data_IF_221241426623
#
_entry.id   IF_221241426623
#
_cell.length_a   1.000
_cell.length_b   1.000
_cell.length_c   1.000
_cell.angle_alpha   90.00
_cell.angle_beta   90.00
_cell.angle_gamma   90.00
#
_symmetry.space_group_name_H-M   'P 1'
#
loop_
_entity.id
_entity.type
_entity.pdbx_description
1 polymer ?
#
# COMPACT_ATOMS: atom_id res chain seq x y z
N UNK A 1 11.53 -5.27 -8.95
CA UNK A 1 10.13 -5.75 -8.88
C UNK A 1 10.66 -7.06 -7.54
N UNK A 2 10.85 -7.70 -7.60
CA UNK A 2 11.19 -8.79 -6.40
C UNK A 2 10.94 -8.72 -4.77
N UNK A 3 12.41 -7.71 -4.99
CA UNK A 3 12.49 -7.16 -3.56
C UNK A 3 11.25 -6.62 -2.51
N UNK A 4 10.05 -5.33 -2.84
CA UNK A 4 9.60 -5.62 -2.69
C UNK A 4 8.55 -6.18 -2.43
N UNK A 5 7.48 -7.32 -3.11
CA UNK A 5 7.24 -8.46 -3.33
C UNK A 5 7.41 -9.23 -1.41
N UNK A 6 8.47 -9.33 -1.67
CA UNK A 6 9.44 -10.51 -0.64
C UNK A 6 9.13 -9.49 0.47
N UNK A 7 9.24 -8.62 0.60
CA UNK A 7 9.09 -7.36 2.20
C UNK A 7 7.59 -7.54 2.62
N UNK A 8 6.92 -7.38 1.36
CA UNK A 8 5.45 -7.68 1.70
C UNK A 8 5.36 -8.71 2.04
N UNK A 9 5.49 -9.83 1.69
CA UNK A 9 5.29 -11.08 2.24
C UNK A 9 5.44 -11.71 3.43
N UNK A 10 6.85 -11.21 4.10
CA UNK A 10 7.55 -11.27 4.85
C UNK A 10 7.06 -10.85 6.33
N UNK A 11 6.25 -9.32 6.11
CA UNK A 11 5.17 -8.73 6.75
C UNK A 11 4.27 -9.14 7.13
N UNK A 12 4.14 -9.75 6.29
CA UNK A 12 2.73 -10.79 6.28
C UNK A 12 2.78 -11.96 6.64
N UNK A 13 3.43 -12.67 6.68
CA UNK A 13 4.21 -13.83 7.72
C UNK A 13 4.25 -13.55 8.95
N UNK A 14 4.94 -12.43 9.27
CA UNK A 14 4.52 -12.03 10.75
C UNK A 14 3.40 -11.57 11.23
N UNK A 15 3.19 -10.53 10.61
CA UNK A 15 1.98 -9.70 11.09
C UNK A 15 0.63 -10.31 11.08
N UNK A 16 0.63 -11.24 9.90
CA UNK A 16 -1.00 -11.62 9.72
C UNK A 16 -1.02 -13.60 10.14
N UNK A 17 -1.97 -13.38 11.39
CA UNK A 17 -2.22 -14.77 12.01
C UNK A 17 -2.80 -15.75 10.72
N UNK A 18 -2.35 -17.18 11.11
CA UNK A 18 -2.82 -18.02 9.52
C UNK A 18 -3.96 -18.07 9.57
N UNK A 19 -5.09 -17.97 10.84
CA UNK A 19 -6.54 -17.93 10.37
C UNK A 19 -6.82 -16.69 9.82
N UNK A 20 -6.60 -16.14 9.69
CA UNK A 20 -6.87 -14.85 9.29
C UNK A 20 -6.18 -14.33 7.97
N UNK A 21 -5.40 -15.36 7.31
CA UNK A 21 -5.22 -14.98 6.19
C UNK A 21 -5.71 -15.57 4.44
N UNK A 22 -6.68 -16.08 5.03
CA UNK A 22 -7.63 -16.49 4.29
C UNK A 22 -8.74 -14.90 3.76
N UNK A 23 -8.43 -14.61 4.88
CA UNK A 23 -9.45 -13.00 5.08
C UNK A 23 -9.09 -11.88 4.74
N UNK A 24 -7.72 -11.99 4.19
CA UNK A 24 -6.93 -11.17 3.83
C UNK A 24 -6.71 -10.72 2.39
N UNK A 25 -6.89 -9.64 1.79
CA UNK A 25 -6.58 -9.45 0.74
C UNK A 25 -5.67 -8.13 0.27
N UNK A 26 -4.55 -8.48 -0.79
CA UNK A 26 -3.14 -8.02 -1.17
C UNK A 26 -3.80 -7.29 -2.24
N UNK A 27 -3.78 -5.96 -2.56
CA UNK A 27 -4.11 -5.58 -3.99
C UNK A 27 -2.50 -4.48 -4.38
N UNK A 28 -2.67 -5.34 -5.61
CA UNK A 28 -1.12 -4.81 -6.06
C UNK A 28 -1.53 -3.50 -7.11
N UNK A 29 -0.74 -2.71 -7.51
CA UNK A 29 -0.83 -1.82 -8.74
C UNK A 29 -1.63 -2.22 -9.67
N UNK A 30 -1.22 -3.53 -10.29
CA UNK A 30 -1.67 -3.61 -12.03
C UNK A 30 -1.59 -5.18 -11.63
N UNK A 31 -2.41 -5.77 -12.83
CA UNK A 31 -3.02 -7.32 -13.09
C UNK A 31 -1.82 -8.06 -13.36
N UNK A 32 -0.79 -7.80 -14.32
CA UNK A 32 0.36 -8.43 -14.14
C UNK A 32 1.34 -9.13 -13.19
N UNK A 33 1.79 -7.78 -11.84
CA UNK A 33 2.40 -7.88 -10.57
C UNK A 33 1.26 -8.85 -9.82
N UNK A 34 -0.04 -9.01 -9.95
CA UNK A 34 -0.67 -10.29 -9.30
C UNK A 34 -0.21 -11.50 -9.95
N UNK A 35 -0.41 -11.42 -11.22
CA UNK A 35 -0.33 -12.93 -11.80
C UNK A 35 1.65 -13.09 -11.70
N UNK A 36 2.51 -12.27 -11.84
CA UNK A 36 3.64 -12.78 -11.31
C UNK A 36 3.85 -13.34 -9.67
N UNK A 37 2.91 -12.25 -8.81
CA UNK A 37 2.92 -12.62 -7.30
C UNK A 37 2.70 -14.01 -7.13
N UNK A 38 1.62 -14.54 -7.59
CA UNK A 38 1.03 -15.67 -7.66
C UNK A 38 1.97 -17.01 -7.94
N UNK A 39 2.93 -16.37 -8.71
CA UNK A 39 3.46 -17.76 -9.65
C UNK A 39 5.07 -17.44 -8.85
N UNK A 40 5.07 -16.88 -7.92
CA UNK A 40 6.40 -16.42 -7.22
C UNK A 40 6.37 -16.23 -6.23
N UNK A 41 6.28 -15.07 -5.08
CA UNK A 41 6.22 -14.74 -3.75
C UNK A 41 5.03 -15.35 -3.05
N UNK A 42 4.54 -15.12 -3.05
CA UNK A 42 2.57 -15.74 -3.15
C UNK A 42 2.56 -16.85 -3.50
N UNK A 43 3.60 -18.20 -4.38
CA UNK A 43 3.02 -19.20 -4.65
C UNK A 43 2.18 -19.94 -3.63
N UNK A 44 1.24 -20.80 -3.34
CA UNK A 44 1.17 -21.91 -2.16
C UNK A 44 0.63 -20.52 -1.28
N UNK A 45 0.08 -19.41 -1.42
CA UNK A 45 -0.23 -18.83 -0.07
C UNK A 45 -2.15 -18.74 0.03
N UNK A 46 -2.31 -18.75 1.31
CA UNK A 46 -3.95 -18.41 1.47
C UNK A 46 -4.17 -16.78 1.36
N UNK A 47 -3.31 -16.22 1.39
CA UNK A 47 -3.40 -14.46 0.90
C UNK A 47 -4.44 -14.29 -0.36
N UNK A 48 -5.48 -13.50 -0.21
CA UNK A 48 -5.91 -13.30 -1.69
C UNK A 48 -5.32 -12.16 -2.22
N UNK A 49 -4.95 -12.58 -3.48
CA UNK A 49 -4.52 -11.07 -4.04
C UNK A 49 -5.46 -10.66 -5.33
N UNK A 50 -5.08 -9.32 -5.57
CA UNK A 50 -5.86 -8.46 -7.00
C UNK A 50 -5.39 -7.33 -7.14
N UNK A 51 -5.77 -6.69 -7.94
CA UNK A 51 -5.46 -5.43 -8.10
C UNK A 51 -6.38 -4.23 -8.02
N UNK A 52 -5.52 -2.85 -8.13
CA UNK A 52 -6.18 -1.77 -8.36
C UNK A 52 -6.13 -1.45 -9.65
N UNK A 53 -5.40 -1.34 -10.67
CA UNK A 53 -6.12 -1.08 -12.02
C UNK A 53 -5.81 -2.00 -13.18
N UNK A 54 -6.36 -1.92 -14.09
CA UNK A 54 -6.39 -2.99 -15.22
C UNK A 54 -5.30 -2.52 -15.75
N UNK A 55 -4.40 -2.75 -16.62
CA UNK A 55 -3.59 -2.10 -17.55
C UNK A 55 -3.98 -2.39 -18.67
N UNK A 56 -5.09 -1.54 -19.40
CA UNK A 56 -5.71 -1.35 -20.28
C UNK A 56 -4.53 -0.68 -21.63
N UNK A 57 -3.80 -1.66 -22.48
CA UNK A 57 -3.60 -1.40 -23.64
C UNK A 57 -3.84 -0.03 -24.26
N UNK A 58 -5.35 -0.13 -24.26
CA UNK A 58 -6.32 1.23 -25.03
C UNK A 58 -5.97 2.20 -23.93
N UNK A 59 -5.70 2.34 -22.92
CA UNK A 59 -6.04 3.71 -22.05
C UNK A 59 -5.23 4.97 -22.30
N UNK A 60 -4.51 4.36 -23.36
CA UNK A 60 -3.84 5.74 -24.26
C UNK A 60 -5.23 6.51 -25.14
N UNK A 61 -5.68 5.75 -24.86
CA UNK A 61 -6.98 6.10 -26.07
C UNK A 61 -8.30 7.06 -25.16
N UNK A 62 -8.05 6.85 -23.98
CA UNK A 62 -9.13 7.84 -23.04
C UNK A 62 -10.41 6.69 -22.97
N UNK A 63 -10.47 5.50 -23.25
CA UNK A 63 -11.92 4.73 -22.39
C UNK A 63 -11.31 4.11 -21.17
N UNK A 64 -11.76 4.73 -20.11
CA UNK A 64 -11.14 4.00 -18.50
C UNK A 64 -12.37 2.54 -18.19
N UNK A 65 -11.93 1.61 -18.20
CA UNK A 65 -13.00 0.52 -18.03
C UNK A 65 -13.14 0.89 -15.91
N UNK A 66 -13.00 1.48 -15.73
CA UNK A 66 -13.34 1.72 -14.06
C UNK A 66 -14.07 0.52 -13.61
N UNK A 67 -13.04 -0.39 -13.31
CA UNK A 67 -13.50 -1.76 -12.17
C UNK A 67 -13.86 -0.78 -11.17
N UNK A 68 -15.32 -0.83 -10.28
CA UNK A 68 -15.41 -0.65 -8.79
C UNK A 68 -14.80 -1.42 -8.02
N UNK A 69 -14.37 -0.73 -7.39
CA UNK A 69 -13.42 -1.58 -5.66
C UNK A 69 -14.37 -2.59 -4.80
N UNK A 70 -15.89 -2.16 -4.97
CA UNK A 70 -16.95 -2.91 -4.37
C UNK A 70 -17.45 -4.23 -5.05
N UNK A 71 -16.65 -4.05 -6.56
CA UNK A 71 -16.84 -5.69 -7.15
C UNK A 71 -15.55 -6.75 -6.84
N UNK A 72 -14.47 -5.69 -6.36
CA UNK A 72 -13.29 -6.92 -6.14
C UNK A 72 -13.05 -7.29 -4.03
N UNK A 73 -14.15 -6.26 -3.46
CA UNK A 73 -13.94 -6.29 -1.80
C UNK A 73 -14.72 -7.59 -1.85
N UNK A 74 -14.49 -8.80 -0.81
CA UNK A 74 -15.50 -9.69 -0.55
C UNK A 74 -16.18 -9.69 0.49
N UNK A 75 -17.55 -10.22 1.26
CA UNK A 75 -17.54 -9.94 2.55
C UNK A 75 -16.81 -10.44 3.66
N UNK A 76 -16.13 -11.36 3.44
CA UNK A 76 -15.71 -12.10 4.29
C UNK A 76 -13.90 -11.30 4.59
N UNK A 77 -13.66 -10.26 3.88
CA UNK A 77 -12.67 -9.74 3.69
C UNK A 77 -12.80 -9.09 4.96
N UNK A 78 -11.43 -9.12 6.44
CA UNK A 78 -11.31 -8.34 7.29
C UNK A 78 -10.31 -7.44 7.44
N UNK A 79 -8.71 -7.95 6.09
CA UNK A 79 -7.71 -6.91 6.24
C UNK A 79 -7.22 -6.55 4.51
N UNK A 80 -7.50 -5.25 4.43
CA UNK A 80 -6.80 -4.97 3.14
C UNK A 80 -5.70 -4.46 3.11
N UNK A 81 -4.46 -5.08 1.95
CA UNK A 81 -3.08 -4.56 2.06
C UNK A 81 -3.06 -3.85 0.63
N UNK A 82 -2.70 -2.35 0.64
CA UNK A 82 -2.46 -2.52 -0.93
C UNK A 82 -0.72 -2.03 -0.93
N UNK A 83 -0.30 -2.56 -1.81
CA UNK A 83 1.00 -2.49 -2.43
C UNK A 83 1.66 -1.59 -2.97
N UNK A 84 2.44 -0.89 -2.76
CA UNK A 84 3.16 0.49 -3.54
C UNK A 84 2.58 1.35 -4.28
N UNK A 85 1.37 1.79 -3.95
CA UNK A 85 0.74 2.69 -4.69
C UNK A 85 1.22 4.19 -5.15
N UNK A 86 1.87 3.90 -6.16
CA UNK A 86 3.36 4.88 -6.53
C UNK A 86 3.40 5.49 -8.55
N UNK A 87 3.38 4.87 -8.71
CA UNK A 87 3.71 4.81 -10.46
C UNK A 87 2.24 5.86 -11.32
N UNK A 88 0.96 5.41 -10.81
CA UNK A 88 0.23 6.62 -11.25
C UNK A 88 -0.79 7.23 -10.38
N UNK A 89 -0.86 8.68 -10.06
CA UNK A 89 -1.98 9.28 -9.50
C UNK A 89 -3.33 8.80 -9.41
N UNK A 90 -3.86 7.83 -9.96
CA UNK A 90 -5.54 7.08 -10.34
C UNK A 90 -4.86 6.19 -8.99
N UNK A 91 -4.02 5.56 -8.75
CA UNK A 91 -3.97 4.44 -7.84
C UNK A 91 -4.20 4.94 -6.46
N UNK A 92 -3.79 5.65 -6.05
CA UNK A 92 -4.18 6.65 -4.73
C UNK A 92 -5.58 7.38 -4.97
N UNK A 93 -5.84 7.25 -5.56
CA UNK A 93 -7.55 7.58 -5.81
C UNK A 93 -8.08 6.31 -6.04
N UNK A 94 -8.30 5.71 -6.35
CA UNK A 94 -8.68 3.71 -6.34
C UNK A 94 -8.51 3.69 -4.59
N UNK A 95 -7.43 3.73 -4.22
CA UNK A 95 -7.55 3.72 -2.49
C UNK A 95 -8.11 4.45 -1.46
N UNK A 96 -8.30 5.88 -1.70
CA UNK A 96 -9.53 6.36 -1.43
C UNK A 96 -10.65 5.38 -1.84
N UNK A 97 -11.37 5.42 -2.54
CA UNK A 97 -12.88 4.59 -3.26
C UNK A 97 -12.94 3.53 -2.03
N UNK A 98 -11.65 2.22 -2.17
CA UNK A 98 -11.31 1.45 -1.21
C UNK A 98 -11.73 1.76 -0.08
N UNK A 99 -11.56 2.62 0.13
CA UNK A 99 -11.29 3.10 2.11
C UNK A 99 -12.62 3.57 2.30
N UNK A 100 -13.08 4.24 0.99
CA UNK A 100 -14.62 4.31 1.35
C UNK A 100 -15.40 3.59 1.67
N UNK A 101 -15.47 2.83 0.53
CA UNK A 101 -16.72 1.57 0.16
C UNK A 101 -16.52 -0.01 1.11
N UNK A 102 -15.10 0.03 1.77
CA UNK A 102 -14.87 -1.35 2.23
C UNK A 102 -14.50 -1.23 3.78
N UNK A 103 -13.99 0.13 4.33
CA UNK A 103 -13.61 0.44 5.39
C UNK A 103 -14.08 1.00 6.45
N UNK A 104 -14.77 2.38 5.84
CA UNK A 104 -15.14 3.54 6.36
C UNK A 104 -16.26 3.09 6.89
N UNK A 105 -16.84 2.93 8.53
CA UNK A 105 -18.26 2.37 8.77
C UNK A 105 -18.23 0.99 8.98
N UNK A 106 -16.65 0.30 8.87
CA UNK A 106 -16.80 -1.04 8.83
C UNK A 106 -15.73 -1.41 10.26
N UNK A 107 -15.41 -3.02 10.89
CA UNK A 107 -14.84 -3.20 11.64
C UNK A 107 -12.73 -3.19 10.97
N UNK A 108 -13.05 -3.19 9.10
CA UNK A 108 -11.59 -3.89 8.19
C UNK A 108 -10.64 -2.58 8.52
N UNK A 109 -9.50 -3.54 8.21
CA UNK A 109 -8.76 -2.23 8.32
C UNK A 109 -7.66 -2.53 7.12
N UNK A 110 -7.12 -1.13 6.79
CA UNK A 110 -6.75 -0.91 5.65
C UNK A 110 -4.72 -0.56 5.97
N UNK A 111 -4.05 -1.57 5.34
CA UNK A 111 -2.71 -1.24 5.40
C UNK A 111 -2.06 -0.63 4.04
N UNK A 112 -1.43 0.27 3.40
CA UNK A 112 -0.91 1.28 2.36
C UNK A 112 0.54 1.29 2.75
N UNK A 113 1.27 0.09 1.78
CA UNK A 113 2.93 0.71 1.86
C UNK A 113 2.99 1.41 0.34
N UNK A 114 3.95 1.88 0.87
CA UNK A 114 4.68 2.59 0.27
C UNK A 114 4.57 3.51 -0.80
N UNK A 115 3.44 4.48 -0.57
CA UNK A 115 1.93 4.88 -1.03
C UNK A 115 2.28 6.43 -1.65
N UNK A 116 3.88 6.60 -1.42
CA UNK A 116 4.57 8.27 -2.00
C UNK A 116 3.53 9.20 -1.52
N UNK A 117 2.78 9.13 -0.23
CA UNK A 117 2.28 10.21 0.24
C UNK A 117 2.95 11.85 0.37
N UNK A 118 4.44 11.79 0.64
CA UNK A 118 5.01 13.01 0.58
C UNK A 118 5.28 13.88 -0.82
N UNK A 119 5.49 13.43 -1.80
CA UNK A 119 5.06 13.92 -3.10
C UNK A 119 3.12 14.43 -3.32
N UNK A 120 2.72 13.63 -2.63
CA UNK A 120 1.09 14.37 -2.73
C UNK A 120 0.81 15.61 -2.26
N UNK A 121 1.48 15.06 -0.49
CA UNK A 121 1.76 16.34 0.39
C UNK A 121 2.66 18.12 0.33
N UNK A 122 3.38 17.64 -0.44
CA UNK A 122 4.29 18.76 -0.56
C UNK A 122 3.80 19.39 -1.96
N UNK A 123 2.68 19.08 -2.72
CA UNK A 123 2.24 20.06 -3.91
C UNK A 123 2.71 19.83 -4.78
N UNK A 124 3.43 18.44 -5.05
CA UNK A 124 4.47 18.65 -6.22
C UNK A 124 3.33 18.61 -7.66
N UNK A 125 1.83 18.21 -7.35
CA UNK A 125 0.72 17.97 -8.50
C UNK A 125 -0.21 18.95 -8.10
N UNK A 126 0.08 20.29 -9.17
CA UNK A 126 -0.44 21.47 -9.11
C UNK A 126 -2.19 21.27 -8.86
N UNK A 127 -2.53 21.44 -8.20
CA UNK A 127 -3.98 21.57 -8.02
C UNK A 127 -5.46 22.14 -8.94
N UNK A 128 -4.61 23.22 -9.98
CA UNK A 128 -5.68 23.50 -10.77
C UNK A 128 -5.37 22.47 -12.08
N UNK A 129 -4.63 21.24 -12.06
CA UNK A 129 -4.49 20.35 -13.31
C UNK A 129 -4.39 18.82 -12.65
N UNK A 130 -4.79 18.64 -11.15
CA UNK A 130 -5.11 17.58 -10.61
C UNK A 130 -6.13 17.67 -9.52
N UNK A 131 -6.88 18.68 -9.81
CA UNK A 131 -7.81 18.48 -8.55
C UNK A 131 -8.55 17.78 -7.73
N UNK A 132 -8.40 16.87 -8.24
CA UNK A 132 -8.80 15.43 -7.60
C UNK A 132 -7.84 14.98 -6.64
N UNK A 133 -6.62 14.92 -6.81
CA UNK A 133 -5.76 14.43 -5.71
C UNK A 133 -5.54 15.93 -4.70
N UNK A 134 -5.62 17.03 -5.04
CA UNK A 134 -5.65 17.94 -4.17
C UNK A 134 -6.75 18.19 -3.32
N UNK A 135 -7.93 17.38 -3.65
CA UNK A 135 -9.04 16.86 -2.82
C UNK A 135 -8.54 15.65 -1.89
N UNK A 136 -8.09 15.21 -2.22
CA UNK A 136 -7.27 13.46 -1.69
C UNK A 136 -6.93 13.83 -0.59
N UNK A 137 -5.22 14.67 -0.70
CA UNK A 137 -4.56 15.39 0.32
C UNK A 137 -5.13 16.19 1.23
N UNK A 138 -6.51 16.54 0.62
CA UNK A 138 -7.22 17.47 2.40
C UNK A 138 -8.44 16.75 3.28
N UNK A 139 -8.78 15.41 2.48
CA UNK A 139 -9.69 14.75 2.76
C UNK A 139 -9.26 13.26 3.62
N UNK A 140 -8.46 12.18 2.38
CA UNK A 140 -7.99 11.20 3.01
C UNK A 140 -6.84 11.33 3.49
N UNK A 141 -5.72 11.56 2.78
CA UNK A 141 -4.28 11.55 3.49
C UNK A 141 -4.35 12.14 4.93
N UNK A 142 -5.24 12.82 5.34
CA UNK A 142 -4.90 13.16 6.81
C UNK A 142 -5.18 12.40 7.95
N UNK A 143 -6.21 11.17 7.44
CA UNK A 143 -6.51 10.12 7.88
C UNK A 143 -5.81 9.14 8.13
N UNK A 144 -4.70 9.09 7.02
CA UNK A 144 -3.17 7.66 7.15
C UNK A 144 -2.48 8.27 8.48
N UNK A 145 -2.61 7.52 9.41
CA UNK A 145 -1.85 7.26 10.29
C UNK A 145 -0.14 6.41 9.60
N UNK A 146 1.55 6.94 10.07
CA UNK A 146 2.33 6.57 9.40
C UNK A 146 2.72 5.88 10.13
N UNK A 147 3.01 4.85 10.12
CA UNK A 147 3.73 3.71 11.34
C UNK A 147 4.98 2.91 10.15
N UNK A 148 6.12 2.70 11.25
CA UNK A 148 7.43 2.58 10.45
C UNK A 148 7.32 1.39 10.92
N UNK A 149 7.46 0.43 10.03
CA UNK A 149 7.96 -1.01 10.39
C UNK A 149 9.23 -1.26 10.57
N UNK A 150 9.91 -1.40 11.54
CA UNK A 150 11.32 -2.02 11.75
C UNK A 150 11.61 -3.40 12.07
N UNK A 151 12.19 -3.74 10.71
CA UNK A 151 12.77 -5.17 11.06
C UNK A 151 13.97 -5.18 11.33
N UNK A 152 14.07 -6.11 12.73
CA UNK A 152 15.31 -6.76 12.82
C UNK A 152 16.07 -7.44 11.96
N UNK A 153 17.13 -6.93 11.84
CA UNK A 153 18.11 -8.16 11.05
C UNK A 153 19.59 -8.07 11.28
N UNK A 154 19.49 -8.61 12.51
CA UNK A 154 21.15 -9.44 13.27
C UNK A 154 21.42 -10.42 11.98
N UNK A 155 22.31 -10.03 10.67
CA UNK A 155 22.82 -10.97 10.03
C UNK A 155 24.33 -10.01 9.19
N UNK A 156 24.99 -10.49 8.35
CA UNK A 156 26.24 -10.22 7.85
C UNK A 156 25.95 -9.28 6.94
N UNK A 157 24.74 -8.71 6.57
CA UNK A 157 24.89 -7.87 4.95
C UNK A 157 23.48 -6.61 5.87
N UNK A 158 24.37 -5.55 6.08
CA UNK A 158 23.46 -4.51 6.89
C UNK A 158 22.57 -4.17 5.82
N UNK A 159 21.28 -3.04 6.81
CA UNK A 159 20.41 -3.07 6.27
C UNK A 159 19.95 -2.02 5.72
N UNK A 160 19.00 -2.48 4.69
CA UNK A 160 18.20 -1.20 4.06
C UNK A 160 17.11 -0.53 4.84
N UNK A 161 17.28 0.57 4.82
CA UNK A 161 15.91 1.53 5.48
C UNK A 161 15.50 1.90 4.46
N UNK A 162 13.62 1.83 4.43
CA UNK A 162 13.08 1.67 3.27
C UNK A 162 12.68 3.74 3.96
N UNK A 163 13.50 4.10 2.88
CA UNK A 163 13.11 5.55 2.80
C UNK A 163 13.42 5.91 1.02
N UNK A 164 12.39 6.31 0.40
CA UNK A 164 12.62 6.74 -0.97
C UNK A 164 11.81 8.06 -0.81
N UNK A 165 12.70 9.30 -0.52
CA UNK A 165 12.62 10.75 -0.76
C UNK A 165 13.47 11.29 -1.01
N UNK A 166 13.51 11.65 -2.32
CA UNK A 166 14.88 13.15 -2.68
C UNK A 166 14.35 13.74 -1.57
N UNK A 167 15.81 13.97 -0.92
CA UNK A 167 16.42 15.46 -0.06
C UNK A 167 15.88 16.07 1.14
N UNK A 168 16.13 15.12 2.02
CA UNK A 168 16.07 15.43 3.48
C UNK A 168 16.87 14.58 4.61
N UNK A 169 17.37 15.14 5.12
CA UNK A 169 18.69 14.26 6.02
C UNK A 169 17.99 14.11 7.19
N UNK A 170 17.74 12.68 8.06
CA UNK A 170 17.25 12.54 9.21
C UNK A 170 17.54 13.42 10.28
N UNK A 171 16.81 13.28 11.41
CA UNK A 171 16.93 13.52 12.54
C UNK A 171 16.62 11.95 14.05
N UNK A 172 18.02 11.79 13.95
CA UNK A 172 17.90 10.32 14.97
C UNK A 172 16.99 11.13 16.42
N UNK A 173 16.47 10.29 17.11
CA UNK A 173 15.77 10.83 18.38
C UNK A 173 15.58 9.08 18.92
N UNK A 174 16.78 9.24 19.90
CA UNK A 174 16.92 8.27 20.78
C UNK A 174 15.90 8.57 21.67
N UNK A 175 15.83 7.74 22.17
CA UNK A 175 14.70 7.50 23.56
C UNK A 175 15.84 6.19 24.41
N UNK A 176 16.48 6.74 25.30
CA UNK A 176 17.55 6.37 26.50
C UNK A 176 16.33 6.35 27.62
N UNK A 177 15.85 5.26 27.13
CA UNK A 177 15.25 5.34 29.00
C UNK A 177 16.41 4.59 29.25
N UNK A 178 16.96 5.38 30.51
CA UNK A 178 17.90 5.15 31.58
C UNK A 178 17.35 4.39 32.52
N UNK A 179 17.43 2.97 32.92
CA UNK A 179 17.02 2.08 34.32
C UNK A 179 16.15 2.82 34.93
N UNK A 180 15.35 1.67 35.43
CA UNK A 180 15.03 1.33 36.42
C UNK A 180 14.85 -0.29 36.75
N UNK A 181 16.16 -0.83 38.09
CA UNK A 181 15.98 -1.89 38.41
C UNK A 181 14.72 -3.01 38.73
#
# INVERSE_FOLDING_TARGET
MTGSMQLIREFCDRFIVPEKATRTRIFFPEANEVEFARNSTFGGSSLKLDYLTKPSLFEDFGFVTKVKMADRVKPDDELFLVAYPYFNVNEMLVVEELYKEAVVNTARALIVFNGELDRIRSGYYPPFFYPKLATLSKTFLPKLETVYYIHNFKGRNGGILFRQVYNSAFSIYFVVQSAFI
#
